data_IF_568436861818
#
_entry.id   IF_568436861818
#
_cell.length_a   1.000
_cell.length_b   1.000
_cell.length_c   1.000
_cell.angle_alpha   90.00
_cell.angle_beta   90.00
_cell.angle_gamma   90.00
#
_symmetry.space_group_name_H-M   'P 1'
#
loop_
_entity.id
_entity.type
_entity.pdbx_description
1 polymer ?
#
# COMPACT_ATOMS: atom_id res chain seq x y z
N UNK A 1 34.81 1.99 2.33
CA UNK A 1 34.22 0.82 2.45
C UNK A 1 34.57 -0.06 0.88
N UNK A 2 35.49 -1.24 1.14
CA UNK A 2 35.90 -1.76 -0.04
C UNK A 2 34.58 -3.37 -0.71
N UNK A 3 35.16 -3.63 -1.52
CA UNK A 3 34.31 -4.46 -2.21
C UNK A 3 33.51 -6.12 -1.47
N UNK A 4 34.70 -6.58 -0.33
CA UNK A 4 34.55 -7.55 0.17
C UNK A 4 33.44 -7.10 1.56
N UNK A 5 34.16 -5.98 1.92
CA UNK A 5 32.80 -5.25 3.21
C UNK A 5 31.58 -5.18 2.65
N UNK A 6 30.85 -4.50 1.48
CA UNK A 6 30.18 -3.88 0.97
C UNK A 6 29.32 -5.45 0.81
N UNK A 7 29.97 -6.23 0.15
CA UNK A 7 29.37 -7.69 -0.05
C UNK A 7 28.81 -8.51 1.43
N UNK A 8 29.72 -8.05 2.50
CA UNK A 8 29.35 -8.49 4.18
C UNK A 8 28.25 -8.48 4.18
N UNK A 9 28.14 -6.46 4.44
CA UNK A 9 26.93 -5.80 4.91
C UNK A 9 25.27 -6.05 3.61
N UNK A 10 25.73 -5.88 2.69
CA UNK A 10 24.59 -6.89 1.85
C UNK A 10 24.04 -8.25 1.82
N UNK A 11 24.74 -9.22 2.39
CA UNK A 11 24.66 -10.10 2.55
C UNK A 11 23.59 -10.66 4.41
N UNK A 12 24.40 -9.67 5.11
CA UNK A 12 23.70 -9.19 6.70
C UNK A 12 22.15 -8.37 6.24
N UNK A 13 22.21 -7.69 5.38
CA UNK A 13 21.12 -6.96 5.12
C UNK A 13 20.02 -7.50 4.63
N UNK A 14 20.35 -8.52 3.26
CA UNK A 14 19.23 -9.46 3.11
C UNK A 14 19.01 -10.92 4.22
N UNK A 15 19.91 -11.26 4.73
CA UNK A 15 19.17 -11.91 6.12
C UNK A 15 18.66 -11.54 7.36
N UNK A 16 18.42 -9.86 7.52
CA UNK A 16 17.81 -9.54 8.50
C UNK A 16 16.24 -9.00 7.58
N UNK A 17 16.42 -8.30 6.39
CA UNK A 17 15.29 -8.44 5.74
C UNK A 17 14.50 -9.98 5.21
N UNK A 18 14.93 -10.96 5.28
CA UNK A 18 14.17 -12.10 5.51
C UNK A 18 12.92 -12.41 6.49
N UNK A 19 13.84 -11.86 7.58
CA UNK A 19 13.61 -12.32 9.04
C UNK A 19 12.61 -11.47 9.33
N UNK A 20 12.03 -10.26 8.82
CA UNK A 20 11.81 -8.94 8.85
C UNK A 20 11.83 -8.26 9.80
N UNK A 21 13.42 -8.47 10.64
CA UNK A 21 13.90 -7.42 11.57
C UNK A 21 14.81 -6.39 10.83
N UNK A 22 13.38 -5.09 10.53
CA UNK A 22 13.77 -4.21 9.71
C UNK A 22 14.34 -3.18 10.73
N UNK A 23 14.43 -3.39 11.95
CA UNK A 23 15.37 -2.48 13.38
C UNK A 23 16.42 -2.71 13.44
N UNK A 24 16.64 -4.33 12.62
CA UNK A 24 18.31 -4.57 12.97
C UNK A 24 18.54 -3.86 12.23
N UNK A 25 18.08 -3.99 10.55
CA UNK A 25 18.58 -4.01 9.22
C UNK A 25 19.14 -2.11 9.20
N UNK A 26 18.00 -1.27 9.85
CA UNK A 26 18.72 -0.13 9.49
C UNK A 26 19.69 0.42 9.82
N UNK A 27 20.55 0.11 11.39
CA UNK A 27 21.70 0.25 10.86
C UNK A 27 23.01 -0.46 10.44
N UNK A 28 22.45 -1.20 9.61
CA UNK A 28 23.60 -1.64 8.16
C UNK A 28 23.53 -0.67 7.41
N UNK A 29 21.75 -0.32 6.86
CA UNK A 29 21.42 0.25 5.57
C UNK A 29 22.31 2.03 5.90
N UNK A 30 22.43 2.55 7.48
CA UNK A 30 23.28 3.46 7.79
C UNK A 30 24.63 3.71 7.39
N UNK A 31 24.90 2.58 7.67
CA UNK A 31 26.61 2.23 7.58
C UNK A 31 27.33 2.08 5.89
N UNK A 32 26.00 2.02 5.10
CA UNK A 32 26.76 2.38 3.52
C UNK A 32 26.36 3.47 3.03
N UNK A 33 27.31 3.69 1.86
CA UNK A 33 26.82 4.59 1.27
C UNK A 33 26.48 4.34 -0.29
N UNK A 34 24.61 4.68 -0.07
CA UNK A 34 24.46 3.74 -1.32
C UNK A 34 24.15 4.72 -2.99
N UNK A 35 25.16 5.60 -2.71
CA UNK A 35 25.39 6.32 -4.26
C UNK A 35 25.66 5.79 -4.83
N UNK A 36 26.85 5.15 -5.07
CA UNK A 36 27.35 4.03 -6.08
C UNK A 36 26.54 2.98 -6.82
N UNK A 37 25.58 2.63 -6.17
CA UNK A 37 24.99 1.04 -5.86
C UNK A 37 23.62 1.22 -7.30
N UNK A 38 23.79 0.06 -8.62
CA UNK A 38 23.22 0.51 -9.45
C UNK A 38 22.09 -0.45 -9.35
N UNK A 39 21.88 -1.48 -8.46
CA UNK A 39 21.03 -2.31 -8.38
C UNK A 39 19.79 -1.64 -7.71
N UNK A 40 18.79 -1.43 -8.59
CA UNK A 40 17.22 -0.91 -8.46
C UNK A 40 16.39 -2.34 -7.61
N UNK A 41 17.13 -3.48 -7.30
CA UNK A 41 16.66 -4.23 -6.26
C UNK A 41 17.42 -4.12 -5.13
N UNK A 42 18.51 -3.35 -4.98
CA UNK A 42 18.93 -3.44 -3.63
C UNK A 42 18.66 -2.35 -3.28
N UNK A 43 18.18 -0.78 -3.72
CA UNK A 43 18.07 0.54 -3.49
C UNK A 43 16.62 0.42 -2.94
N UNK A 44 15.79 -0.41 -3.68
CA UNK A 44 14.24 -1.18 -3.43
C UNK A 44 14.25 -1.46 -1.88
N UNK A 45 15.31 -2.59 -1.21
CA UNK A 45 15.28 -3.09 -0.31
C UNK A 45 15.57 -1.93 1.18
N UNK A 46 16.94 -1.68 0.33
CA UNK A 46 17.36 -0.43 1.20
C UNK A 46 16.10 0.64 2.16
N UNK A 47 15.31 1.33 0.63
CA UNK A 47 13.71 2.32 0.83
C UNK A 47 12.95 1.57 1.43
N UNK A 48 12.87 -0.03 1.48
CA UNK A 48 11.48 -0.90 2.56
C UNK A 48 12.02 -0.59 3.73
N UNK A 49 13.40 -0.42 4.11
CA UNK A 49 14.19 -1.01 5.53
C UNK A 49 13.92 0.74 5.70
N UNK A 50 13.93 1.72 5.37
CA UNK A 50 13.61 3.01 5.92
C UNK A 50 12.36 3.65 5.92
N UNK A 51 11.25 2.62 5.22
CA UNK A 51 10.05 3.00 5.42
C UNK A 51 9.36 2.35 6.53
N UNK A 52 9.88 1.20 6.88
CA UNK A 52 9.39 0.50 7.97
C UNK A 52 10.01 1.11 9.11
N UNK A 53 10.81 1.85 9.43
CA UNK A 53 11.07 2.39 10.45
C UNK A 53 10.78 3.97 10.32
N UNK A 54 9.90 4.07 9.71
CA UNK A 54 9.54 5.46 9.31
C UNK A 54 10.24 6.86 8.78
N UNK A 55 10.92 6.29 8.52
CA UNK A 55 12.12 7.19 7.97
C UNK A 55 12.31 7.30 6.53
N UNK A 56 11.10 8.21 6.47
CA UNK A 56 10.25 8.54 5.37
C UNK A 56 11.21 9.79 4.35
N UNK A 57 11.79 10.65 4.67
CA UNK A 57 12.86 11.68 3.94
C UNK A 57 14.33 10.78 3.56
N UNK A 58 14.60 9.77 4.18
CA UNK A 58 15.66 8.97 3.08
C UNK A 58 15.03 7.60 2.89
N UNK A 59 14.03 7.23 2.80
CA UNK A 59 13.79 6.58 2.16
C UNK A 59 13.08 6.98 0.08
N UNK A 60 12.39 8.26 0.39
CA UNK A 60 12.68 9.06 -0.99
C UNK A 60 13.88 9.34 -1.51
N UNK A 61 14.82 9.59 -0.70
CA UNK A 61 16.10 9.61 -1.15
C UNK A 61 16.36 8.71 -1.84
N UNK A 62 16.80 7.47 -1.32
CA UNK A 62 16.93 6.09 -1.93
C UNK A 62 16.08 6.00 -3.21
N UNK A 63 14.30 6.06 -2.98
CA UNK A 63 13.93 6.10 -4.07
C UNK A 63 14.08 6.91 -5.29
N UNK A 64 14.39 7.99 -5.24
CA UNK A 64 15.06 9.07 -6.16
C UNK A 64 16.11 8.28 -7.00
N UNK A 65 17.35 8.27 -6.18
CA UNK A 65 18.66 7.69 -6.66
C UNK A 65 18.07 5.92 -7.22
N UNK A 66 17.14 5.48 -7.21
CA UNK A 66 16.49 4.58 -8.04
C UNK A 66 15.74 4.77 -9.52
N UNK A 67 14.92 5.96 -9.21
CA UNK A 67 14.34 6.34 -10.57
C UNK A 67 15.13 6.74 -11.45
N UNK A 68 16.04 7.46 -11.23
CA UNK A 68 17.40 8.57 -11.89
C UNK A 68 17.99 6.98 -12.52
N UNK A 69 18.03 5.92 -12.04
CA UNK A 69 18.66 4.81 -12.73
C UNK A 69 17.67 3.81 -13.27
N UNK A 70 16.54 4.03 -13.14
CA UNK A 70 15.67 3.54 -14.15
C UNK A 70 15.00 3.72 -15.47
N UNK A 71 14.60 2.67 -16.62
CA UNK A 71 14.51 3.00 -18.09
C UNK A 71 13.58 3.72 -17.71
N UNK A 72 12.23 3.01 -17.15
CA UNK A 72 10.54 3.22 -16.86
C UNK A 72 10.26 3.75 -15.48
N UNK A 73 10.80 3.34 -14.81
CA UNK A 73 10.50 3.88 -13.31
C UNK A 73 9.37 3.85 -12.58
N UNK A 74 8.10 3.11 -13.53
CA UNK A 74 6.65 2.87 -12.76
C UNK A 74 6.40 2.56 -11.29
N UNK A 75 6.69 1.27 -10.72
CA UNK A 75 7.10 0.89 -9.76
C UNK A 75 7.57 1.95 -8.87
N UNK A 76 8.91 3.04 -8.77
CA UNK A 76 9.54 3.45 -8.57
C UNK A 76 8.71 4.76 -7.69
N UNK A 77 8.43 5.37 -9.40
CA UNK A 77 7.09 6.27 -9.18
C UNK A 77 5.77 6.26 -8.09
N UNK A 78 5.66 4.91 -8.15
CA UNK A 78 4.38 4.04 -6.67
C UNK A 78 4.57 4.77 -6.32
N UNK A 79 5.73 4.35 -5.51
CA UNK A 79 6.28 4.17 -4.05
C UNK A 79 6.31 5.43 -3.78
N UNK A 80 7.27 6.83 -4.73
CA UNK A 80 7.40 7.88 -4.33
C UNK A 80 5.93 8.62 -3.92
N UNK A 81 4.73 8.20 -4.81
CA UNK A 81 3.66 8.90 -4.28
C UNK A 81 3.43 8.66 -3.14
N UNK A 82 3.16 7.18 -2.48
CA UNK A 82 3.04 6.83 -1.42
C UNK A 82 3.72 7.72 -0.56
N UNK A 83 5.37 7.56 -0.35
CA UNK A 83 5.82 8.36 0.85
C UNK A 83 5.53 9.75 1.30
N UNK A 84 5.64 10.30 -0.52
CA UNK A 84 5.15 12.06 -0.24
C UNK A 84 4.41 11.93 0.57
N UNK A 85 2.99 11.00 0.49
CA UNK A 85 1.41 11.04 1.24
C UNK A 85 2.04 10.84 2.47
N UNK A 86 2.51 10.12 2.90
CA UNK A 86 3.11 9.80 4.22
C UNK A 86 3.78 10.67 5.04
N UNK A 87 4.61 11.49 4.19
CA UNK A 87 5.43 12.76 4.52
C UNK A 87 4.78 14.11 4.59
N UNK A 88 3.31 13.84 4.17
CA UNK A 88 1.95 14.78 3.83
C UNK A 88 2.57 16.16 2.97
N UNK A 89 3.09 15.58 2.00
CA UNK A 89 4.12 16.69 0.64
C UNK A 89 3.17 16.42 -0.42
N UNK A 90 1.92 16.57 -0.14
CA UNK A 90 0.93 15.92 -1.43
C UNK A 90 1.11 16.96 -2.68
N UNK A 91 1.56 18.10 -2.51
CA UNK A 91 2.00 19.22 -4.29
C UNK A 91 3.13 17.68 -4.71
N UNK A 92 4.34 17.22 -4.48
CA UNK A 92 4.96 16.33 -4.65
C UNK A 92 4.76 14.65 -4.94
N UNK A 93 3.42 14.32 -3.91
CA UNK A 93 3.20 13.41 -4.18
C UNK A 93 1.89 13.53 -5.70
N UNK A 94 1.38 14.77 -5.75
CA UNK A 94 0.91 15.23 -7.16
C UNK A 94 1.51 15.36 -8.64
N UNK A 95 2.67 15.38 -7.87
CA UNK A 95 3.77 15.85 -9.38
C UNK A 95 4.34 14.04 -9.37
N UNK A 96 4.82 13.26 -8.59
CA UNK A 96 5.01 11.86 -9.10
C UNK A 96 3.92 10.99 -9.43
N UNK A 97 2.24 11.52 -8.81
CA UNK A 97 1.16 10.82 -10.06
C UNK A 97 1.45 11.11 -11.26
N UNK A 98 1.72 12.50 -11.71
CA UNK A 98 1.32 12.64 -13.07
C UNK A 98 2.12 12.23 -13.95
N UNK A 99 3.52 12.21 -13.24
CA UNK A 99 4.39 11.08 -13.98
C UNK A 99 3.85 9.74 -14.41
N UNK A 100 3.15 9.19 -12.82
CA UNK A 100 3.01 7.82 -13.11
C UNK A 100 1.86 7.55 -13.69
N UNK A 101 0.85 8.72 -13.88
CA UNK A 101 -0.01 8.66 -15.16
C UNK A 101 0.46 8.98 -16.12
N UNK A 102 1.28 9.40 -16.91
CA UNK A 102 2.03 9.37 -18.13
C UNK A 102 2.66 8.31 -18.72
N UNK A 103 3.48 7.39 -17.68
CA UNK A 103 4.09 6.28 -17.89
C UNK A 103 3.05 4.98 -18.21
N UNK A 104 1.99 5.08 -17.23
CA UNK A 104 1.48 3.78 -16.85
C UNK A 104 -0.29 4.20 -17.21
N UNK A 105 -0.87 5.12 -18.59
CA UNK A 105 -1.99 5.19 -18.77
C UNK A 105 -3.17 4.15 -18.67
N UNK A 106 -2.79 2.79 -18.58
CA UNK A 106 -3.80 1.79 -18.63
C UNK A 106 -3.42 0.89 -17.33
N UNK A 107 -2.73 1.39 -16.43
CA UNK A 107 -2.43 0.73 -14.71
C UNK A 107 -3.85 0.93 -13.85
N UNK A 108 -4.21 0.17 -13.60
CA UNK A 108 -5.67 0.36 -12.78
C UNK A 108 -5.32 1.05 -11.31
N UNK A 109 -3.92 0.63 -11.01
CA UNK A 109 -2.91 1.16 -9.78
C UNK A 109 -3.26 2.59 -9.66
N UNK A 110 -3.01 3.64 -11.17
CA UNK A 110 -3.57 5.28 -10.68
C UNK A 110 -4.55 5.31 -9.87
N UNK A 111 -5.19 4.65 -9.91
CA UNK A 111 -6.99 4.81 -9.17
C UNK A 111 -6.37 5.26 -7.78
N UNK A 112 -5.79 4.00 -7.39
CA UNK A 112 -5.56 4.16 -6.37
C UNK A 112 -4.48 4.69 -5.57
N UNK A 113 -3.43 5.23 -6.54
CA UNK A 113 -2.34 6.48 -5.85
C UNK A 113 -3.54 7.11 -5.84
N UNK A 114 -4.35 8.00 -6.78
CA UNK A 114 -5.36 9.39 -5.98
C UNK A 114 -6.03 9.38 -5.14
N UNK A 115 -6.59 7.58 -4.89
CA UNK A 115 -7.48 7.75 -3.90
C UNK A 115 -6.24 7.75 -2.26
N UNK A 116 -5.26 7.30 -2.39
CA UNK A 116 -4.26 7.54 -1.58
C UNK A 116 -4.26 9.09 -0.91
N UNK A 117 -4.03 9.68 -2.37
CA UNK A 117 -3.70 11.41 -2.20
C UNK A 117 -5.34 12.05 -1.32
N UNK A 118 -5.93 11.53 -2.18
CA UNK A 118 -7.67 12.32 -1.21
C UNK A 118 -7.29 11.85 -0.15
N UNK A 119 -7.21 10.77 0.45
CA UNK A 119 -7.74 10.09 1.67
C UNK A 119 -6.53 10.96 2.91
N UNK A 120 -4.77 10.74 2.27
CA UNK A 120 -4.09 11.76 2.90
C UNK A 120 -4.54 13.41 3.41
N UNK A 121 -5.21 13.90 2.25
CA UNK A 121 -5.49 15.02 1.93
C UNK A 121 -6.45 15.58 3.16
N UNK A 122 -7.38 14.44 3.29
CA UNK A 122 -8.67 14.24 3.66
C UNK A 122 -10.13 15.17 2.79
N UNK A 123 -9.65 14.57 1.84
CA UNK A 123 -10.63 14.94 0.95
C UNK A 123 -11.99 14.33 1.30
N UNK A 124 -13.14 14.93 0.69
CA UNK A 124 -14.62 14.52 0.95
C UNK A 124 -14.70 13.10 0.73
N UNK A 125 -15.37 12.38 1.40
CA UNK A 125 -15.55 11.02 1.42
C UNK A 125 -16.34 10.35 0.06
N UNK A 126 -17.22 11.25 -0.62
CA UNK A 126 -17.82 11.36 -1.90
C UNK A 126 -17.06 11.28 -2.92
N UNK A 127 -16.28 11.89 -3.19
CA UNK A 127 -14.45 12.00 -4.01
C UNK A 127 -13.71 10.55 -3.66
N UNK A 128 -13.38 10.16 -2.31
CA UNK A 128 -13.06 8.73 -2.08
C UNK A 128 -13.75 7.66 -3.00
N UNK A 129 -14.87 7.69 -2.37
CA UNK A 129 -16.40 6.62 -2.61
C UNK A 129 -15.93 6.63 -4.83
N UNK A 130 -16.53 8.00 -5.06
CA UNK A 130 -16.50 7.68 -6.62
C UNK A 130 -14.92 7.07 -7.53
N UNK A 131 -14.03 7.44 -6.60
CA UNK A 131 -12.66 6.94 -6.89
C UNK A 131 -12.30 5.15 -6.93
N UNK A 132 -12.92 4.60 -5.70
CA UNK A 132 -13.21 3.54 -5.50
C UNK A 132 -13.84 2.66 -6.39
N UNK A 133 -14.55 3.14 -6.75
CA UNK A 133 -16.09 2.73 -7.28
C UNK A 133 -15.38 2.80 -8.61
N UNK A 134 -15.09 3.73 -9.50
CA UNK A 134 -14.49 3.45 -10.85
C UNK A 134 -13.35 2.76 -10.66
N UNK A 135 -12.78 2.30 -9.88
CA UNK A 135 -11.42 1.09 -9.49
C UNK A 135 -12.33 -0.25 -9.89
N UNK A 136 -13.55 -0.51 -8.74
CA UNK A 136 -13.63 -1.51 -8.64
C UNK A 136 -14.92 -1.84 -10.20
N UNK A 137 -15.22 -1.16 -11.13
CA UNK A 137 -15.93 -1.43 -12.60
C UNK A 137 -14.49 -2.11 -13.26
N UNK A 138 -13.24 -1.76 -12.83
CA UNK A 138 -11.92 -2.34 -13.57
C UNK A 138 -11.18 -3.62 -13.41
N UNK A 139 -11.26 -3.75 -11.92
CA UNK A 139 -10.78 -4.71 -11.02
C UNK A 139 -11.06 -4.70 -9.57
N UNK A 140 -11.92 -6.02 -9.22
CA UNK A 140 -12.67 -6.53 -7.94
C UNK A 140 -11.48 -7.35 -7.09
N UNK A 141 -10.80 -6.62 -5.82
CA UNK A 141 -9.81 -7.43 -5.66
C UNK A 141 -10.36 -7.02 -3.41
N UNK A 142 -10.34 -7.79 -2.73
CA UNK A 142 -10.68 -8.12 -1.75
C UNK A 142 -10.20 -6.84 -0.53
N UNK A 143 -8.98 -6.46 -1.08
CA UNK A 143 -8.84 -5.20 0.27
C UNK A 143 -9.59 -4.26 -0.12
N UNK A 144 -9.28 -3.72 -1.89
CA UNK A 144 -10.09 -2.23 -2.25
C UNK A 144 -11.75 -2.29 -2.01
N UNK A 145 -12.74 -3.87 -2.04
CA UNK A 145 -13.75 -3.76 -2.03
C UNK A 145 -14.06 -3.50 -0.78
N UNK A 146 -13.34 -4.14 0.36
CA UNK A 146 -13.20 -3.96 1.88
C UNK A 146 -13.17 -2.12 2.08
N UNK A 147 -12.40 -1.81 1.93
CA UNK A 147 -12.08 0.13 1.68
C UNK A 147 -13.43 0.64 1.57
N UNK A 148 -13.68 0.22 -0.29
CA UNK A 148 -14.91 1.11 -0.29
C UNK A 148 -16.27 0.42 0.54
N UNK A 149 -16.57 -0.44 1.24
CA UNK A 149 -17.36 -0.93 2.04
C UNK A 149 -17.44 -0.15 3.49
N UNK A 150 -16.01 0.17 3.79
CA UNK A 150 -15.58 1.05 5.03
C UNK A 150 -16.39 2.55 4.85
N UNK A 151 -16.02 2.97 3.84
CA UNK A 151 -16.09 4.35 3.14
C UNK A 151 -17.62 4.71 2.62
N UNK A 152 -18.44 3.74 2.55
CA UNK A 152 -19.86 3.71 2.47
C UNK A 152 -21.05 3.84 3.82
N UNK A 153 -19.65 2.98 5.08
CA UNK A 153 -19.82 2.78 6.47
C UNK A 153 -20.18 4.19 7.24
N UNK A 154 -19.00 4.98 6.93
CA UNK A 154 -18.35 6.55 7.51
C UNK A 154 -19.18 7.64 6.78
N UNK A 155 -19.70 7.18 5.55
CA UNK A 155 -20.84 8.15 4.86
C UNK A 155 -21.89 7.68 5.41
N UNK A 156 -22.51 6.95 6.16
CA UNK A 156 -23.50 6.90 6.58
C UNK A 156 -24.57 5.91 5.30
N UNK A 157 -23.46 5.72 4.71
CA UNK A 157 -24.75 4.97 3.37
C UNK A 157 -24.87 3.71 3.65
N UNK A 158 -25.41 3.45 4.62
CA UNK A 158 -25.79 1.70 5.47
C UNK A 158 -25.64 0.43 4.42
N UNK A 159 -27.17 1.41 3.56
CA UNK A 159 -27.35 -0.16 2.24
C UNK A 159 -26.55 -0.22 1.44
N UNK A 160 -25.66 0.37 0.80
CA UNK A 160 -24.83 0.67 -0.15
C UNK A 160 -23.39 -0.09 0.60
N UNK A 161 -23.17 -0.33 1.54
CA UNK A 161 -22.33 -0.70 2.98
C UNK A 161 -22.77 -1.96 3.24
N UNK A 162 -24.09 -2.91 3.77
CA UNK A 162 -24.32 -3.89 3.75
C UNK A 162 -23.73 -4.63 2.01
N UNK A 163 -24.72 -4.13 1.16
CA UNK A 163 -24.63 -4.87 0.00
C UNK A 163 -22.74 -4.85 -0.46
N UNK A 164 -21.95 -4.35 -0.26
CA UNK A 164 -20.69 -4.01 -0.66
C UNK A 164 -19.69 -5.19 0.19
N UNK A 165 -20.14 -5.63 1.65
CA UNK A 165 -20.04 -6.36 2.15
C UNK A 165 -20.68 -7.77 1.66
N UNK A 166 -21.42 -8.16 1.62
CA UNK A 166 -22.31 -9.23 0.73
C UNK A 166 -21.93 -9.77 -0.22
N UNK A 167 -21.45 -8.83 -0.96
CA UNK A 167 -20.70 -9.04 -2.89
C UNK A 167 -19.40 -9.17 -2.28
N UNK A 168 -18.41 -8.93 -1.49
CA UNK A 168 -17.21 -9.25 -1.09
C UNK A 168 -17.16 -10.78 -0.45
N UNK A 169 -18.12 -11.18 0.65
CA UNK A 169 -18.38 -12.15 1.07
C UNK A 169 -18.62 -13.34 0.73
N UNK A 170 -19.48 -12.96 -0.74
CA UNK A 170 -19.95 -13.70 -1.73
C UNK A 170 -18.63 -14.36 -2.85
N UNK A 171 -17.80 -13.34 -3.10
CA UNK A 171 -16.69 -13.46 -4.12
C UNK A 171 -15.55 -14.30 -3.34
N UNK A 172 -15.37 -13.87 -2.52
CA UNK A 172 -14.46 -14.24 -1.71
C UNK A 172 -13.73 -15.45 -0.97
N UNK A 173 -15.10 -15.98 -0.09
CA UNK A 173 -15.78 -16.90 0.87
C UNK A 173 -14.81 -17.10 2.33
N UNK A 174 -13.73 -16.70 1.74
CA UNK A 174 -12.44 -16.44 3.01
C UNK A 174 -11.10 -15.82 2.73
N UNK A 175 -10.77 -15.38 4.05
CA UNK A 175 -9.53 -14.29 4.17
C UNK A 175 -10.00 -13.31 5.18
N UNK A 176 -8.56 -12.58 5.27
CA UNK A 176 -8.43 -11.01 6.39
C UNK A 176 -9.98 -10.31 6.13
N UNK A 177 -9.92 -9.62 4.32
CA UNK A 177 -11.27 -8.88 4.86
C UNK A 177 -12.44 -9.37 4.37
N UNK A 178 -12.72 -10.59 4.49
CA UNK A 178 -14.04 -10.92 4.24
C UNK A 178 -14.56 -11.07 5.65
N UNK A 179 -13.68 -11.88 6.80
CA UNK A 179 -13.54 -11.84 8.24
C UNK A 179 -13.96 -10.27 8.54
N UNK A 180 -13.14 -9.06 7.92
CA UNK A 180 -13.50 -7.74 8.41
C UNK A 180 -15.01 -7.00 7.60
N UNK A 181 -15.32 -7.97 6.84
CA UNK A 181 -16.43 -7.54 6.23
C UNK A 181 -17.90 -8.07 6.99
N UNK A 182 -17.68 -9.24 7.44
CA UNK A 182 -18.51 -9.65 8.18
C UNK A 182 -18.65 -8.85 9.38
N UNK A 183 -17.80 -8.48 10.30
CA UNK A 183 -17.68 -7.72 11.46
C UNK A 183 -18.02 -6.04 10.86
N UNK A 184 -18.24 -5.36 9.94
CA UNK A 184 -18.43 -4.60 9.49
C UNK A 184 -19.84 -4.46 9.45
N UNK A 185 -20.66 -5.58 8.47
CA UNK A 185 -21.60 -5.86 8.40
C UNK A 185 -22.21 -6.03 9.45
N UNK A 186 -21.94 -6.65 10.69
CA UNK A 186 -22.43 -7.02 12.33
C UNK A 186 -23.20 -5.62 12.52
N UNK A 187 -22.27 -4.73 12.21
CA UNK A 187 -22.86 -3.67 13.22
C UNK A 187 -24.01 -3.02 12.56
N UNK A 188 -24.63 -3.59 11.75
CA UNK A 188 -25.92 -3.21 11.24
C UNK A 188 -26.88 -4.31 10.96
N UNK A 189 -26.44 -4.78 10.63
CA UNK A 189 -27.71 -6.24 9.97
C UNK A 189 -26.88 -7.67 10.88
N UNK A 190 -27.41 -8.81 11.93
CA UNK A 190 -26.81 -10.02 11.77
C UNK A 190 -26.91 -10.70 10.85
N UNK A 191 -25.57 -11.80 11.00
CA UNK A 191 -25.59 -12.35 9.54
C UNK A 191 -26.44 -13.49 9.52
N UNK A 192 -26.14 -14.14 8.31
CA UNK A 192 -27.37 -14.84 7.85
C UNK A 192 -27.03 -16.21 8.60
N UNK A 193 -27.72 -17.40 9.00
CA UNK A 193 -27.25 -18.54 9.25
C UNK A 193 -25.76 -19.44 8.26
N UNK A 194 -26.22 -19.16 6.88
CA UNK A 194 -25.05 -19.01 6.27
C UNK A 194 -23.57 -19.09 6.24
N UNK A 195 -23.52 -17.85 6.66
CA UNK A 195 -22.39 -16.98 7.21
C UNK A 195 -22.04 -17.30 8.59
N UNK A 196 -22.67 -17.37 9.68
CA UNK A 196 -22.57 -17.80 10.96
C UNK A 196 -21.32 -19.08 10.88
N UNK A 197 -21.82 -19.87 9.82
CA UNK A 197 -21.10 -21.60 9.91
C UNK A 197 -19.91 -21.23 9.34
N UNK A 198 -19.31 -20.09 8.71
CA UNK A 198 -18.34 -20.10 8.06
C UNK A 198 -17.07 -18.25 8.63
N UNK A 199 -17.96 -18.33 9.48
CA UNK A 199 -16.70 -17.80 10.10
C UNK A 199 -16.03 -18.71 11.68
N UNK A 200 -14.33 -18.22 11.20
CA UNK A 200 -13.77 -18.65 12.03
C UNK A 200 -13.88 -19.19 13.40
N UNK A 201 -14.60 -20.33 14.08
CA UNK A 201 -14.71 -19.73 16.09
C UNK A 201 -13.42 -19.31 16.16
N UNK A 202 -13.84 -18.33 17.35
CA UNK A 202 -12.36 -17.89 18.44
C UNK A 202 -11.56 -18.97 18.75
N UNK A 203 -10.87 -18.91 18.60
CA UNK A 203 -10.07 -20.01 19.22
C UNK A 203 -9.47 -19.41 20.50
N UNK A 204 -9.92 -20.75 21.25
CA UNK A 204 -9.47 -20.46 23.40
C UNK A 204 -7.93 -20.21 23.10
#
# INVERSE_FOLDING_TARGET
MDKAEYQSRLEELNSLVKKEDYEGALAVVEAVDWRRVKSLRTLGMVADVYEANKRYPEAKKILLMAYDRSSIGKGILYRLVEVSVKMKDFDEAIDFYNEFEAVARHDNSRYLLKYKILRGQKAPLEEQISLLEEYKEREFTERWAYELANLYSKAGETQKCIDACDELILWFSEGKYVTKAMDLKMKYEPLSPCLLYTSPSPRD
#
